data_IF_083731705720
#
_entry.id   IF_083731705720
#
_cell.length_a   1.000
_cell.length_b   1.000
_cell.length_c   1.000
_cell.angle_alpha   90.00
_cell.angle_beta   90.00
_cell.angle_gamma   90.00
#
_symmetry.space_group_name_H-M   'P 1'
#
loop_
_entity.id
_entity.type
_entity.pdbx_description
1 polymer ?
#
# COMPACT_ATOMS: atom_id res chain seq x y z
N UNK A 1 -20.80 6.82 38.25
CA UNK A 1 -20.09 5.91 39.46
C UNK A 1 -19.31 5.04 38.80
N UNK A 2 -18.05 5.63 38.13
CA UNK A 2 -16.27 5.35 38.85
C UNK A 2 -16.21 3.88 39.67
N UNK A 3 -14.96 3.77 38.79
CA UNK A 3 -14.10 2.81 39.13
C UNK A 3 -14.09 1.44 39.18
N UNK A 4 -13.08 0.82 38.54
CA UNK A 4 -11.78 0.13 39.16
C UNK A 4 -11.47 -0.61 38.08
N UNK A 5 -10.41 -0.61 37.02
CA UNK A 5 -9.10 -0.55 38.07
C UNK A 5 -8.30 -2.23 37.59
N UNK A 6 -7.38 -2.44 36.73
CA UNK A 6 -6.84 -3.33 36.44
C UNK A 6 -6.78 -5.38 36.13
N UNK A 7 -6.07 -5.27 34.77
CA UNK A 7 -5.30 -6.16 34.86
C UNK A 7 -4.70 -6.03 33.44
N UNK A 8 -3.14 -5.80 33.76
CA UNK A 8 -2.04 -6.34 32.72
C UNK A 8 -2.10 -7.98 32.82
N UNK A 9 -2.30 -9.01 32.22
CA UNK A 9 -1.93 -10.20 32.27
C UNK A 9 -0.32 -10.38 30.66
N UNK A 10 0.30 -9.70 31.45
CA UNK A 10 1.72 -10.40 30.38
C UNK A 10 1.87 -12.05 31.10
N UNK A 11 1.80 -12.65 30.45
CA UNK A 11 2.00 -14.02 30.38
C UNK A 11 3.25 -14.53 29.51
N UNK A 12 4.44 -14.34 29.52
CA UNK A 12 5.60 -15.17 29.52
C UNK A 12 6.06 -15.99 30.44
N UNK A 13 6.06 -17.12 30.35
CA UNK A 13 6.84 -18.23 30.38
C UNK A 13 6.82 -19.80 29.67
N UNK A 14 6.42 -20.13 28.82
CA UNK A 14 7.49 -21.16 28.73
C UNK A 14 7.10 -22.53 29.55
N UNK A 15 6.25 -23.05 28.93
CA UNK A 15 7.15 -24.90 28.89
C UNK A 15 5.72 -25.86 27.56
N UNK A 16 6.54 -25.75 26.72
CA UNK A 16 5.99 -27.16 25.79
C UNK A 16 4.73 -27.63 25.50
N UNK A 17 4.58 -27.77 23.97
CA UNK A 17 3.59 -28.88 23.36
C UNK A 17 2.71 -27.47 22.48
N UNK A 18 2.89 -26.99 21.66
CA UNK A 18 2.31 -26.93 19.98
C UNK A 18 3.54 -27.15 18.66
N UNK A 19 3.11 -28.11 18.42
CA UNK A 19 3.88 -29.03 17.15
C UNK A 19 4.32 -28.15 16.24
N UNK A 20 5.59 -27.83 15.87
CA UNK A 20 6.07 -27.34 14.89
C UNK A 20 5.26 -27.34 13.70
N UNK A 21 5.39 -26.51 12.90
CA UNK A 21 5.09 -26.56 11.47
C UNK A 21 6.50 -25.84 11.40
N UNK A 22 7.40 -26.63 10.65
CA UNK A 22 8.53 -26.87 9.92
C UNK A 22 7.87 -26.29 8.40
N UNK A 23 8.33 -25.30 7.61
CA UNK A 23 8.36 -25.28 6.47
C UNK A 23 9.72 -25.28 6.41
N UNK A 24 10.02 -25.89 6.02
CA UNK A 24 11.72 -26.46 5.31
C UNK A 24 11.87 -25.98 4.20
N UNK A 25 12.82 -24.95 3.66
CA UNK A 25 13.47 -24.55 2.51
C UNK A 25 15.18 -25.34 2.61
N UNK A 26 14.88 -26.58 1.96
CA UNK A 26 16.11 -27.43 1.72
C UNK A 26 15.80 -27.26 0.36
N UNK A 27 16.46 -26.47 -0.30
CA UNK A 27 17.47 -26.20 -1.89
C UNK A 27 18.43 -25.28 -1.63
N UNK A 28 19.49 -26.05 -1.33
CA UNK A 28 21.04 -25.34 -1.67
C UNK A 28 21.34 -24.89 -3.09
N UNK A 29 21.94 -23.59 -3.16
CA UNK A 29 22.83 -22.84 -4.16
C UNK A 29 22.24 -23.49 -5.66
N UNK A 30 21.61 -22.55 -6.32
CA UNK A 30 22.23 -21.33 -7.28
C UNK A 30 21.24 -19.80 -7.33
N UNK A 31 22.63 -19.12 -7.05
CA UNK A 31 22.35 -17.29 -7.09
C UNK A 31 21.59 -17.59 -8.60
N UNK A 32 20.32 -17.16 -8.50
CA UNK A 32 20.02 -16.54 -10.03
C UNK A 32 18.82 -15.19 -9.64
N UNK A 33 19.33 -13.99 -9.74
CA UNK A 33 18.47 -12.72 -9.34
C UNK A 33 17.08 -13.29 -10.03
N UNK A 34 15.73 -13.60 -9.35
CA UNK A 34 15.17 -13.40 -9.68
C UNK A 34 14.14 -12.02 -9.67
N UNK A 35 14.08 -11.19 -10.52
CA UNK A 35 13.67 -9.55 -10.16
C UNK A 35 11.66 -10.09 -9.89
N UNK A 36 11.76 -9.64 -8.69
CA UNK A 36 9.96 -9.55 -8.62
C UNK A 36 9.53 -8.25 -9.21
N UNK A 37 9.15 -7.99 -10.38
CA UNK A 37 8.29 -7.08 -11.00
C UNK A 37 6.78 -7.11 -10.52
N UNK A 38 6.91 -6.20 -9.51
CA UNK A 38 5.95 -5.45 -8.99
C UNK A 38 7.10 -3.81 -8.17
N UNK A 39 7.53 -3.29 -9.16
CA UNK A 39 8.39 -2.11 -8.69
C UNK A 39 6.69 -1.51 -8.32
N UNK A 40 6.15 -0.97 -7.29
CA UNK A 40 5.42 -0.05 -6.98
C UNK A 40 6.18 0.72 -6.90
N UNK A 41 6.71 1.90 -7.40
CA UNK A 41 7.27 3.21 -7.74
C UNK A 41 8.52 2.86 -6.16
N UNK A 42 9.57 2.06 -6.83
CA UNK A 42 10.91 2.35 -5.98
C UNK A 42 11.76 3.54 -5.60
N UNK A 43 12.09 3.08 -4.69
CA UNK A 43 13.36 4.35 -4.25
C UNK A 43 14.04 5.01 -4.98
N UNK A 44 13.83 5.13 -6.61
CA UNK A 44 14.38 5.59 -7.61
C UNK A 44 14.11 7.10 -8.12
N UNK A 45 12.98 7.73 -6.97
CA UNK A 45 12.62 9.03 -7.28
C UNK A 45 14.04 10.13 -6.96
N UNK A 46 14.65 9.55 -6.55
CA UNK A 46 16.53 10.22 -6.38
C UNK A 46 16.80 10.57 -7.68
N UNK A 47 16.23 9.71 -8.91
CA UNK A 47 17.25 10.01 -10.02
C UNK A 47 16.12 10.79 -11.06
N UNK A 48 14.56 11.26 -10.86
CA UNK A 48 14.29 11.96 -11.82
C UNK A 48 15.02 13.46 -11.46
N UNK A 49 15.69 14.04 -11.98
CA UNK A 49 16.17 15.37 -12.07
C UNK A 49 14.77 16.44 -12.12
N UNK A 50 13.97 16.48 -11.49
CA UNK A 50 13.32 17.50 -11.32
C UNK A 50 13.97 18.79 -11.62
N UNK A 51 13.14 19.43 -13.10
CA UNK A 51 13.72 20.50 -13.37
C UNK A 51 12.83 21.95 -13.37
N UNK A 52 11.64 21.86 -12.12
CA UNK A 52 11.51 22.57 -11.70
C UNK A 52 12.02 23.69 -9.93
N UNK A 53 11.06 24.61 -10.04
CA UNK A 53 11.41 24.85 -8.29
C UNK A 53 10.43 23.74 -7.52
N UNK A 54 11.35 22.66 -7.03
CA UNK A 54 10.70 21.71 -5.91
C UNK A 54 9.34 22.18 -5.02
N UNK A 55 9.11 21.27 -3.96
CA UNK A 55 8.50 21.45 -3.33
C UNK A 55 8.67 22.96 -1.97
N UNK A 56 8.63 23.91 -1.57
CA UNK A 56 9.33 24.88 -0.84
C UNK A 56 9.38 24.50 0.34
N UNK A 57 8.12 23.48 1.06
CA UNK A 57 8.51 22.85 2.46
C UNK A 57 9.59 21.92 2.23
N UNK A 58 9.89 21.15 1.48
CA UNK A 58 10.51 20.23 1.11
C UNK A 58 12.00 20.61 1.96
N UNK A 59 12.58 21.43 1.65
CA UNK A 59 13.93 21.72 1.52
C UNK A 59 14.31 22.49 2.85
N UNK A 60 13.28 22.79 3.98
CA UNK A 60 13.48 23.22 5.00
C UNK A 60 12.93 21.84 6.17
N UNK A 61 13.26 20.66 5.73
CA UNK A 61 12.57 19.32 6.35
C UNK A 61 13.68 18.99 7.89
N UNK A 62 14.64 19.62 6.89
CA UNK A 62 15.82 20.24 8.46
C UNK A 62 15.45 20.33 9.71
N UNK A 63 14.54 21.87 9.57
CA UNK A 63 14.48 22.24 10.88
C UNK A 63 13.66 21.98 11.95
N UNK A 64 12.70 20.95 10.95
CA UNK A 64 12.28 19.85 12.17
C UNK A 64 12.05 18.01 12.31
N UNK A 65 12.61 17.94 11.62
CA UNK A 65 13.23 16.69 11.32
C UNK A 65 13.72 15.78 12.15
N UNK A 66 14.28 16.30 13.17
CA UNK A 66 14.54 15.90 14.24
C UNK A 66 14.16 16.31 15.60
N UNK A 67 13.99 15.46 16.58
CA UNK A 67 13.72 15.34 18.36
C UNK A 67 14.74 16.63 18.87
N UNK A 68 16.07 16.87 18.50
CA UNK A 68 16.69 18.02 19.22
C UNK A 68 16.42 19.28 18.31
N UNK A 69 15.95 19.81 16.98
CA UNK A 69 15.29 20.38 16.46
C UNK A 69 14.13 21.00 17.11
N UNK A 70 13.15 20.06 17.05
CA UNK A 70 12.26 19.95 18.10
C UNK A 70 12.44 21.11 19.44
N UNK A 71 13.05 20.02 20.22
CA UNK A 71 13.18 20.70 21.50
C UNK A 71 13.65 22.15 21.41
N UNK A 72 14.44 22.27 20.27
CA UNK A 72 15.11 24.03 20.48
C UNK A 72 13.83 25.11 19.94
N UNK A 73 12.54 24.16 19.71
CA UNK A 73 11.60 25.14 19.36
C UNK A 73 10.39 25.08 20.81
N UNK A 74 10.92 24.21 21.99
CA UNK A 74 9.95 23.93 22.69
C UNK A 74 9.45 23.08 22.55
N UNK A 75 9.22 21.88 21.53
CA UNK A 75 8.26 21.36 21.46
C UNK A 75 8.54 20.04 22.07
N UNK A 76 8.84 20.04 23.29
CA UNK A 76 9.26 18.61 24.63
C UNK A 76 7.96 18.27 24.77
N UNK A 77 6.79 18.07 24.32
CA UNK A 77 5.90 17.85 25.00
C UNK A 77 5.39 16.45 24.20
N UNK A 78 4.72 15.62 24.50
CA UNK A 78 3.60 15.25 23.28
C UNK A 78 3.26 15.41 22.67
N UNK A 79 3.00 15.42 21.85
CA UNK A 79 2.79 16.25 20.04
C UNK A 79 2.27 15.29 19.55
N UNK A 80 0.65 15.61 18.75
CA UNK A 80 0.20 14.77 17.84
C UNK A 80 0.58 15.40 16.20
N UNK A 81 0.06 14.89 15.13
CA UNK A 81 0.57 15.18 13.61
C UNK A 81 -0.18 16.56 13.43
N UNK A 82 -1.44 16.75 13.98
CA UNK A 82 -1.40 17.92 13.97
C UNK A 82 -1.23 19.12 15.05
N UNK A 83 -0.41 19.48 15.85
CA UNK A 83 0.52 19.74 16.24
C UNK A 83 2.35 20.18 15.48
N UNK A 84 2.33 18.68 14.62
CA UNK A 84 3.48 18.86 13.97
C UNK A 84 3.53 20.11 12.56
N UNK A 85 2.09 19.61 12.31
CA UNK A 85 1.20 20.51 11.19
C UNK A 85 1.58 22.08 11.38
N UNK A 86 1.47 22.47 12.54
CA UNK A 86 1.19 23.57 13.12
C UNK A 86 2.77 24.37 12.88
N UNK A 87 3.62 23.38 13.31
CA UNK A 87 5.02 23.95 13.35
C UNK A 87 5.44 24.32 12.26
N UNK A 88 5.64 23.05 11.15
CA UNK A 88 5.76 22.67 10.04
C UNK A 88 5.39 24.13 9.26
N UNK A 89 4.34 24.42 9.56
CA UNK A 89 3.84 25.81 8.53
C UNK A 89 4.59 27.19 9.12
N UNK A 90 5.20 27.23 10.60
CA UNK A 90 5.68 28.05 11.04
C UNK A 90 6.98 28.66 10.58
N UNK A 91 7.84 27.16 10.35
CA UNK A 91 9.01 26.63 10.06
C UNK A 91 9.20 26.82 8.42
N UNK A 92 8.07 26.75 7.45
CA UNK A 92 8.18 26.69 6.15
C UNK A 92 8.44 24.74 5.76
N UNK A 93 8.20 24.21 6.91
CA UNK A 93 9.04 22.98 6.46
C UNK A 93 7.95 21.63 6.74
N UNK A 94 7.87 20.75 5.68
CA UNK A 94 7.34 19.58 4.95
C UNK A 94 6.73 18.13 6.33
N UNK A 95 5.58 18.51 7.44
CA UNK A 95 5.76 17.85 8.69
C UNK A 95 6.01 15.95 7.86
N UNK A 96 5.46 16.06 6.80
CA UNK A 96 5.73 14.56 6.22
C UNK A 96 7.07 13.99 6.26
N UNK A 97 7.68 14.83 5.87
CA UNK A 97 8.85 14.06 5.57
C UNK A 97 9.51 14.08 7.07
N UNK A 98 9.01 15.56 7.92
CA UNK A 98 9.64 15.12 8.97
C UNK A 98 9.50 14.43 10.04
N UNK A 99 7.91 13.73 10.08
CA UNK A 99 7.64 12.75 10.57
C UNK A 99 8.50 11.49 10.49
N UNK A 100 8.75 11.32 9.13
CA UNK A 100 9.48 10.03 8.81
C UNK A 100 10.90 9.91 9.50
N UNK A 101 11.50 11.43 9.06
CA UNK A 101 12.53 11.42 10.12
C UNK A 101 12.80 11.29 11.54
N UNK A 102 11.58 11.27 12.45
CA UNK A 102 11.76 11.47 13.38
C UNK A 102 11.38 10.14 14.03
N UNK A 103 10.62 9.55 13.22
CA UNK A 103 10.21 7.56 13.52
C UNK A 103 11.77 7.38 13.31
N UNK A 104 12.70 7.57 12.66
CA UNK A 104 14.12 6.30 12.93
C UNK A 104 14.31 6.81 14.32
N UNK A 105 14.37 7.78 15.49
CA UNK A 105 15.04 7.93 16.26
C UNK A 105 13.34 8.22 17.71
N UNK A 106 12.18 7.60 17.28
CA UNK A 106 11.19 7.24 18.18
C UNK A 106 11.06 6.35 18.84
N UNK A 107 11.24 6.24 20.46
CA UNK A 107 11.04 5.37 20.90
C UNK A 107 9.45 4.51 21.11
N UNK A 108 8.41 5.33 20.84
CA UNK A 108 6.93 5.21 21.01
C UNK A 108 6.82 6.02 19.99
N UNK A 109 5.58 4.96 18.88
CA UNK A 109 5.10 5.22 17.40
C UNK A 109 3.49 4.99 17.56
N UNK A 110 2.63 6.16 17.19
CA UNK A 110 1.70 5.57 16.83
C UNK A 110 1.76 5.51 15.75
N UNK A 111 1.11 4.38 14.93
CA UNK A 111 0.44 4.27 13.57
C UNK A 111 -0.76 3.28 13.13
N UNK A 112 -1.56 3.93 12.52
CA UNK A 112 -2.68 2.75 11.65
C UNK A 112 -2.21 1.78 11.35
N UNK A 113 -2.97 0.51 11.52
CA UNK A 113 -3.30 -0.21 11.36
C UNK A 113 -2.74 -1.39 9.70
N UNK A 114 -2.88 -0.59 8.77
CA UNK A 114 -2.41 -0.31 7.47
C UNK A 114 -1.06 -0.26 7.57
N UNK A 115 -0.78 0.47 8.36
CA UNK A 115 1.12 0.45 8.53
C UNK A 115 2.16 -0.63 8.11
N UNK A 116 1.03 -1.57 9.35
CA UNK A 116 1.41 -3.33 9.36
C UNK A 116 0.96 -4.09 8.88
N UNK A 117 -0.23 -4.04 8.03
CA UNK A 117 -0.72 -5.05 7.14
C UNK A 117 -0.57 -4.86 5.39
N UNK A 118 -0.46 -3.56 4.93
CA UNK A 118 -0.18 -3.65 3.71
C UNK A 118 1.43 -3.95 3.38
N UNK A 119 1.78 -4.64 2.61
CA UNK A 119 3.69 -4.34 2.47
C UNK A 119 3.54 -3.60 1.83
N UNK A 120 2.80 -2.60 0.92
CA UNK A 120 3.02 -1.56 0.15
C UNK A 120 3.18 -0.67 0.71
N UNK A 121 2.65 0.00 1.73
CA UNK A 121 2.11 0.75 2.91
C UNK A 121 3.85 0.54 3.59
N UNK A 122 4.20 -0.49 3.92
CA UNK A 122 5.21 -0.79 4.99
C UNK A 122 6.61 -0.35 3.98
N UNK A 123 6.55 -0.78 2.68
CA UNK A 123 7.81 -0.56 2.07
C UNK A 123 7.93 1.08 2.15
N UNK A 124 6.81 1.84 1.34
CA UNK A 124 6.76 2.72 1.35
C UNK A 124 7.20 4.07 2.25
N UNK A 125 6.73 3.74 3.54
CA UNK A 125 6.86 3.99 4.81
C UNK A 125 8.19 3.56 5.52
N UNK A 126 8.93 2.73 5.19
CA UNK A 126 10.18 2.27 5.71
C UNK A 126 9.83 1.79 7.13
N UNK A 127 8.67 1.27 7.37
CA UNK A 127 8.69 0.35 9.02
C UNK A 127 9.65 -0.55 8.95
N UNK A 128 10.51 -0.58 9.47
CA UNK A 128 11.23 -1.93 10.06
C UNK A 128 11.24 -2.32 10.98
N UNK A 129 10.26 -3.50 11.57
CA UNK A 129 9.83 -3.78 12.88
C UNK A 129 10.74 -5.13 13.41
N UNK A 130 12.01 -4.39 13.24
CA UNK A 130 12.83 -5.53 13.91
C UNK A 130 13.41 -4.87 15.36
N UNK A 131 12.98 -5.69 16.19
CA UNK A 131 13.25 -5.81 17.35
C UNK A 131 12.74 -4.69 17.77
N UNK A 132 11.22 -4.66 17.67
CA UNK A 132 10.43 -3.79 17.83
C UNK A 132 9.05 -4.65 19.16
N UNK A 133 8.53 -3.98 20.04
CA UNK A 133 7.22 -4.36 20.49
C UNK A 133 6.21 -3.79 19.69
N UNK A 134 5.17 -4.90 19.26
CA UNK A 134 3.61 -4.28 18.38
C UNK A 134 3.09 -4.48 19.53
N UNK A 135 2.12 -3.08 19.82
CA UNK A 135 0.86 -3.44 20.81
C UNK A 135 -0.48 -3.03 19.63
N UNK A 136 -1.08 -3.87 19.49
CA UNK A 136 -2.73 -3.38 18.59
C UNK A 136 -3.66 -3.05 19.92
N UNK A 137 -4.10 -1.69 19.31
CA UNK A 137 -5.16 -1.15 20.42
C UNK A 137 -6.36 -1.57 19.71
N UNK A 138 -7.33 -2.06 20.61
CA UNK A 138 -8.80 -2.65 19.85
C UNK A 138 -8.39 -3.55 18.85
N UNK A 139 -7.70 -4.74 18.89
CA UNK A 139 -7.23 -6.15 18.30
C UNK A 139 -8.11 -6.98 17.62
N UNK A 140 -9.72 -6.56 18.02
CA UNK A 140 -10.40 -7.29 16.85
C UNK A 140 -11.29 -6.25 15.80
N UNK A 141 -10.36 -5.46 15.48
CA UNK A 141 -10.89 -4.50 14.42
C UNK A 141 -9.44 -4.67 13.38
N UNK A 142 -8.53 -6.06 13.76
CA UNK A 142 -7.51 -6.61 12.65
C UNK A 142 -8.01 -7.25 11.94
N UNK A 143 -9.09 -7.79 12.03
CA UNK A 143 -9.36 -8.76 11.14
C UNK A 143 -10.18 -8.20 9.59
N UNK A 144 -10.98 -7.12 10.32
CA UNK A 144 -11.82 -6.46 9.13
C UNK A 144 -11.10 -5.44 8.60
N UNK A 145 -10.01 -4.80 9.12
CA UNK A 145 -9.13 -3.80 8.00
C UNK A 145 -8.03 -4.92 7.16
N UNK A 146 -7.60 -6.46 7.53
CA UNK A 146 -6.96 -7.04 6.60
C UNK A 146 -7.71 -7.17 5.69
N UNK A 147 -8.95 -7.91 6.05
CA UNK A 147 -9.74 -8.06 4.46
C UNK A 147 -10.09 -6.98 3.84
N UNK A 148 -9.85 -5.44 4.77
CA UNK A 148 -10.12 -4.84 3.37
C UNK A 148 -9.33 -4.25 2.55
N UNK A 149 -7.83 -4.78 3.34
CA UNK A 149 -6.63 -4.46 2.66
C UNK A 149 -5.83 -4.98 1.56
N UNK A 150 -6.94 -6.48 1.39
CA UNK A 150 -6.94 -7.39 0.55
C UNK A 150 -8.13 -7.60 -0.46
N UNK A 151 -8.54 -6.65 -0.26
CA UNK A 151 -10.13 -6.19 -1.06
C UNK A 151 -9.62 -5.52 -1.95
N UNK A 152 -10.16 -5.75 -3.69
CA UNK A 152 -9.89 -4.99 -4.22
C UNK A 152 -11.04 -4.63 -5.08
N UNK A 153 -12.36 -3.37 -5.18
CA UNK A 153 -13.02 -3.39 -5.80
C UNK A 153 -13.01 -2.22 -7.36
N UNK A 154 -13.30 -2.23 -8.30
CA UNK A 154 -12.84 -1.63 -9.93
C UNK A 154 -14.33 -1.59 -10.33
N UNK A 155 -15.06 -0.21 -10.52
CA UNK A 155 -16.25 0.18 -10.68
C UNK A 155 -15.96 0.05 -12.68
N UNK A 156 -16.89 -0.19 -13.19
CA UNK A 156 -16.97 0.17 -14.53
C UNK A 156 -16.51 1.73 -15.14
N UNK A 157 -17.04 2.81 -13.95
CA UNK A 157 -17.16 4.20 -14.67
C UNK A 157 -15.76 4.69 -14.25
N UNK A 158 -14.88 3.74 -13.35
CA UNK A 158 -13.41 4.41 -13.34
C UNK A 158 -12.34 3.67 -14.07
N UNK A 159 -12.59 2.33 -14.80
CA UNK A 159 -11.82 1.94 -15.74
C UNK A 159 -12.41 2.98 -17.16
N UNK A 160 -13.26 3.15 -17.58
CA UNK A 160 -13.75 3.86 -18.56
C UNK A 160 -12.91 5.84 -17.79
N UNK A 161 -12.94 6.19 -17.20
CA UNK A 161 -11.84 7.22 -17.02
C UNK A 161 -10.21 7.19 -17.26
N UNK A 162 -9.91 5.81 -16.24
CA UNK A 162 -8.45 5.39 -16.71
C UNK A 162 -7.98 5.35 -18.34
N UNK A 163 -8.89 4.60 -19.20
CA UNK A 163 -8.74 4.35 -20.56
C UNK A 163 -8.76 5.61 -20.93
N UNK A 164 -9.35 6.70 -20.59
CA UNK A 164 -9.55 8.06 -21.60
C UNK A 164 -8.72 8.80 -20.74
N UNK A 165 -7.66 8.91 -19.68
CA UNK A 165 -6.76 9.63 -19.25
C UNK A 165 -5.33 9.22 -20.31
N UNK A 166 -5.59 7.39 -19.97
CA UNK A 166 -3.82 6.85 -20.96
C UNK A 166 -4.31 7.24 -21.92
N UNK A 167 -5.28 6.89 -23.02
CA UNK A 167 -5.42 7.51 -24.20
C UNK A 167 -5.10 9.02 -24.40
N UNK A 168 -5.43 9.74 -23.98
CA UNK A 168 -5.10 11.29 -23.96
C UNK A 168 -3.07 11.38 -23.97
N UNK A 169 -3.03 11.07 -22.49
CA UNK A 169 -1.34 10.51 -22.40
C UNK A 169 -0.57 9.94 -23.57
N UNK A 170 -1.19 9.25 -24.32
CA UNK A 170 -0.76 8.08 -25.41
C UNK A 170 -0.49 9.58 -26.59
N UNK A 171 -1.82 9.88 -26.85
CA UNK A 171 -1.83 11.12 -27.53
C UNK A 171 -0.59 12.27 -27.55
N UNK A 172 -0.79 12.68 -26.43
CA UNK A 172 0.34 13.64 -26.05
C UNK A 172 1.63 13.38 -26.51
N UNK A 173 1.92 12.13 -27.01
CA UNK A 173 3.31 11.67 -27.35
C UNK A 173 4.55 11.41 -26.08
N UNK A 174 3.59 10.96 -25.45
CA UNK A 174 4.43 10.27 -24.06
C UNK A 174 4.51 9.00 -23.87
N UNK A 175 5.50 7.71 -23.92
CA UNK A 175 5.50 6.88 -24.20
C UNK A 175 4.09 5.96 -24.87
N UNK A 176 3.86 6.40 -26.26
CA UNK A 176 2.63 6.31 -26.64
C UNK A 176 2.17 4.94 -27.03
N UNK A 177 3.38 4.06 -26.68
CA UNK A 177 2.94 2.20 -27.36
C UNK A 177 2.59 1.65 -25.94
N UNK A 178 3.32 2.06 -25.22
CA UNK A 178 3.42 1.71 -23.12
C UNK A 178 2.12 2.02 -23.22
N UNK A 179 1.29 3.27 -23.14
CA UNK A 179 0.08 3.94 -22.98
C UNK A 179 -0.84 3.04 -23.60
N UNK A 180 -0.86 3.20 -24.80
CA UNK A 180 -1.98 2.21 -25.88
C UNK A 180 -1.95 0.95 -25.46
N UNK A 181 -0.84 0.27 -24.95
CA UNK A 181 -0.97 -1.14 -24.85
C UNK A 181 -1.65 -1.40 -23.35
N UNK A 182 -1.61 -0.47 -22.40
CA UNK A 182 -2.52 -0.04 -21.34
C UNK A 182 -3.59 0.11 -21.61
N UNK A 183 -4.28 1.16 -22.19
CA UNK A 183 -5.20 1.52 -22.20
C UNK A 183 -6.15 -0.01 -23.16
N UNK A 184 -5.33 -0.65 -23.90
CA UNK A 184 -6.33 -1.98 -24.57
C UNK A 184 -6.49 -2.77 -23.84
N UNK A 185 -5.53 -2.94 -22.65
CA UNK A 185 -5.85 -3.65 -21.65
C UNK A 185 -7.24 -4.01 -20.61
N UNK A 186 -6.87 -2.38 -20.13
CA UNK A 186 -7.91 -1.81 -19.42
C UNK A 186 -9.56 -2.25 -20.14
N UNK A 187 -9.48 -1.86 -21.96
CA UNK A 187 -10.48 -1.80 -22.56
C UNK A 187 -11.15 -3.95 -22.61
N UNK A 188 -10.32 -4.24 -22.85
CA UNK A 188 -10.18 -5.44 -22.88
C UNK A 188 -11.06 -6.19 -21.28
N UNK A 189 -10.31 -5.25 -20.07
CA UNK A 189 -11.17 -6.13 -18.72
C UNK A 189 -12.24 -5.37 -18.82
N UNK A 190 -12.81 -4.33 -19.33
CA UNK A 190 -14.54 -3.50 -19.28
C UNK A 190 -15.18 -4.14 -20.36
N UNK A 191 -14.81 -4.73 -21.36
CA UNK A 191 -15.63 -6.28 -22.12
C UNK A 191 -15.69 -7.26 -21.06
N UNK A 192 -14.89 -7.76 -20.50
CA UNK A 192 -15.23 -8.79 -19.17
C UNK A 192 -16.21 -8.51 -18.57
N UNK A 193 -15.88 -7.10 -17.83
CA UNK A 193 -16.81 -6.64 -16.68
C UNK A 193 -18.73 -6.16 -17.80
N UNK A 194 -18.49 -5.66 -18.96
CA UNK A 194 -20.10 -6.31 -19.73
C UNK A 194 -20.47 -7.34 -19.66
N UNK A 195 -19.56 -8.30 -19.73
CA UNK A 195 -19.91 -9.60 -20.70
C UNK A 195 -21.01 -10.59 -19.03
N UNK A 196 -20.33 -9.96 -18.39
CA UNK A 196 -20.59 -11.03 -16.84
C UNK A 196 -21.82 -10.12 -16.59
N UNK A 197 -22.35 -9.15 -17.09
CA UNK A 197 -23.49 -8.47 -16.91
C UNK A 197 -25.02 -9.08 -16.91
N UNK A 198 -24.83 -10.13 -18.50
CA UNK A 198 -25.95 -11.47 -18.58
C UNK A 198 -25.64 -12.20 -17.94
N UNK A 199 -25.20 -12.50 -16.72
CA UNK A 199 -24.85 -13.53 -15.39
C UNK A 199 -25.11 -13.27 -14.38
N UNK A 200 -25.25 -12.34 -13.92
CA UNK A 200 -26.15 -11.34 -12.81
C UNK A 200 -27.16 -12.46 -12.35
N UNK A 201 -26.70 -12.89 -11.27
CA UNK A 201 -28.14 -13.61 -10.79
C UNK A 201 -28.82 -12.31 -8.91
N UNK A 202 -29.67 -12.43 -9.32
CA UNK A 202 -30.51 -11.76 -7.92
C UNK A 202 -30.42 -12.82 -6.48
N UNK A 203 -29.61 -12.31 -5.77
CA UNK A 203 -29.55 -12.77 -4.00
C UNK A 203 -30.70 -12.55 -3.42
N UNK A 204 -30.77 -11.55 -3.30
CA UNK A 204 -31.73 -10.84 -2.23
C UNK A 204 -32.39 -9.16 -2.87
N UNK A 205 -33.13 -8.85 -1.80
CA UNK A 205 -33.93 -7.89 -2.54
C UNK A 205 -33.31 -6.62 -3.19
N UNK A 206 -32.21 -6.45 -3.61
CA UNK A 206 -31.51 -5.32 -3.82
C UNK A 206 -30.36 -5.46 -4.67
N UNK A 207 -29.57 -6.52 -4.87
CA UNK A 207 -28.18 -6.74 -5.84
C UNK A 207 -28.08 -7.68 -6.00
N UNK A 208 -28.03 -7.62 -7.33
CA UNK A 208 -27.08 -8.95 -7.98
C UNK A 208 -25.85 -8.86 -8.63
N UNK A 209 -25.51 -10.31 -8.25
CA UNK A 209 -24.56 -10.76 -8.04
C UNK A 209 -24.18 -11.76 -9.05
N UNK A 210 -22.55 -12.19 -9.62
CA UNK A 210 -22.28 -12.93 -10.37
C UNK A 210 -20.71 -13.51 -9.87
N UNK A 211 -20.88 -14.54 -9.34
CA UNK A 211 -20.18 -15.76 -8.33
C UNK A 211 -19.42 -16.34 -9.29
N UNK A 212 -17.57 -15.86 -9.79
CA UNK A 212 -16.90 -17.04 -10.44
C UNK A 212 -15.60 -17.44 -9.41
N UNK A 213 -15.17 -18.70 -9.57
CA UNK A 213 -14.27 -19.38 -8.80
C UNK A 213 -12.85 -19.20 -9.93
N UNK A 214 -12.31 -19.42 -9.28
CA UNK A 214 -10.75 -18.85 -9.83
C UNK A 214 -10.51 -19.66 -11.20
N UNK A 215 -11.32 -20.87 -11.40
CA UNK A 215 -11.02 -21.32 -12.94
C UNK A 215 -12.14 -20.40 -14.40
N UNK A 216 -12.91 -20.66 -13.62
CA UNK A 216 -14.18 -19.84 -14.66
C UNK A 216 -13.54 -18.24 -14.72
N UNK A 217 -12.93 -17.72 -13.61
CA UNK A 217 -12.39 -16.55 -13.90
C UNK A 217 -10.88 -16.33 -14.94
N UNK A 218 -10.20 -17.47 -14.69
CA UNK A 218 -9.41 -17.26 -15.56
C UNK A 218 -9.80 -17.62 -17.05
N UNK A 219 -10.65 -18.73 -17.24
CA UNK A 219 -11.09 -18.84 -18.61
C UNK A 219 -11.67 -18.04 -19.07
N UNK A 220 -12.60 -16.83 -18.39
CA UNK A 220 -13.04 -15.86 -18.86
C UNK A 220 -11.82 -14.83 -19.67
N UNK A 221 -10.87 -14.74 -18.04
CA UNK A 221 -10.05 -13.52 -19.16
C UNK A 221 -9.19 -14.39 -20.11
N UNK A 222 -9.07 -15.55 -20.35
CA UNK A 222 -8.34 -15.96 -21.88
C UNK A 222 -8.64 -15.35 -22.91
N UNK A 223 -10.71 -15.77 -23.07
CA UNK A 223 -11.54 -15.38 -23.67
C UNK A 223 -11.25 -14.07 -24.23
N UNK A 224 -11.32 -13.07 -23.25
CA UNK A 224 -11.00 -11.45 -23.58
C UNK A 224 -9.45 -11.07 -23.93
N UNK A 225 -8.37 -11.98 -23.97
CA UNK A 225 -7.64 -11.93 -24.60
C UNK A 225 -6.84 -10.94 -23.28
N UNK A 226 -7.30 -11.22 -21.89
CA UNK A 226 -6.35 -10.54 -20.76
C UNK A 226 -5.88 -11.95 -19.80
N UNK A 227 -5.60 -13.32 -20.91
CA UNK A 227 -4.93 -14.48 -19.89
C UNK A 227 -3.86 -14.71 -19.11
N UNK A 228 -3.42 -15.70 -18.89
CA UNK A 228 -2.13 -15.68 -18.11
C UNK A 228 -0.67 -15.14 -18.90
N UNK A 229 -0.50 -15.71 -20.36
CA UNK A 229 0.42 -15.19 -21.06
C UNK A 229 0.41 -14.03 -21.35
N UNK A 230 -0.72 -12.86 -21.81
CA UNK A 230 -1.06 -11.86 -22.18
C UNK A 230 -0.78 -10.77 -20.63
N UNK A 231 -1.01 -11.47 -19.41
CA UNK A 231 -0.71 -10.70 -18.34
C UNK A 231 0.91 -10.83 -17.94
N UNK A 232 1.17 -11.96 -18.63
CA UNK A 232 2.69 -12.03 -18.34
C UNK A 232 3.58 -11.12 -18.92
N UNK A 233 3.17 -10.81 -20.56
CA UNK A 233 3.27 -9.74 -21.07
C UNK A 233 3.63 -8.48 -20.90
N UNK A 234 2.35 -7.86 -20.05
CA UNK A 234 1.99 -6.92 -19.48
C UNK A 234 2.86 -6.44 -18.28
N UNK A 235 3.16 -7.49 -17.30
CA UNK A 235 4.04 -7.02 -16.10
C UNK A 235 5.76 -7.17 -16.96
N UNK A 236 6.54 -7.76 -17.76
CA UNK A 236 7.37 -7.67 -18.45
C UNK A 236 7.07 -5.89 -19.16
N UNK A 237 6.00 -5.20 -19.67
CA UNK A 237 6.34 -3.91 -19.78
C UNK A 237 6.06 -3.11 -19.09
N UNK A 238 5.86 -3.22 -17.92
CA UNK A 238 5.10 -2.47 -16.72
C UNK A 238 6.47 -2.00 -15.83
N UNK A 239 8.11 -2.97 -15.86
CA UNK A 239 9.23 -2.76 -15.33
C UNK A 239 10.06 -2.35 -15.99
#
# INVERSE_FOLDING_TARGET
>A
ERLSSEAIEVILNSDSEWDDIYISDDTTSSEEDEPTGIDVLGDNFADVKWTGPGCYFYSNVNYIGSHTELSKLKFNTPWDIEDLVKIGRQKKACPYYAARSLQDTAELIFCPYSYLIDPLIQKSMNVKLSRDVVILDEAHNIEDISRESANFSLDQEELKVAIKDITSVAESGTLPHEHNYLARFLSNLLEVIESCKSKLSRMDSDQAVYYMDGTTAIALFSIHGIGVAEFLQFKVNLV
#
